data_IF_052261335152
#
_entry.id   IF_052261335152
#
_cell.length_a   1.000
_cell.length_b   1.000
_cell.length_c   1.000
_cell.angle_alpha   90.00
_cell.angle_beta   90.00
_cell.angle_gamma   90.00
#
_symmetry.space_group_name_H-M   'P 1'
#
loop_
_entity.id
_entity.type
_entity.pdbx_description
1 polymer ?
#
# COMPACT_ATOMS: atom_id res chain seq x y z
N UNK A 1 -35.00 -10.61 3.73
CA UNK A 1 -34.16 -10.02 2.52
C UNK A 1 -33.19 -9.00 2.66
N UNK A 2 -31.92 -9.42 2.93
CA UNK A 2 -30.97 -8.58 3.48
C UNK A 2 -30.60 -7.43 2.41
N UNK A 3 -30.56 -6.27 2.69
CA UNK A 3 -30.44 -5.10 2.02
C UNK A 3 -29.09 -5.24 1.63
N UNK A 4 -28.58 -5.00 0.57
CA UNK A 4 -27.06 -5.33 0.02
C UNK A 4 -26.67 -3.90 0.85
N UNK A 5 -25.22 -4.43 1.38
CA UNK A 5 -24.48 -3.12 2.15
C UNK A 5 -24.43 -2.56 0.90
N UNK A 6 -24.38 -1.05 1.79
CA UNK A 6 -24.25 0.11 0.64
C UNK A 6 -22.15 -0.37 0.13
N UNK A 7 -22.52 -0.11 -1.37
CA UNK A 7 -20.85 -0.14 -1.86
C UNK A 7 -20.01 1.05 -1.24
N UNK A 8 -18.80 0.50 -0.64
CA UNK A 8 -17.95 1.49 0.28
C UNK A 8 -17.83 2.60 -1.39
N UNK A 9 -17.39 4.01 -0.58
CA UNK A 9 -17.66 4.91 -1.61
C UNK A 9 -16.18 5.26 -1.27
N UNK A 10 -15.08 5.59 -3.30
CA UNK A 10 -14.19 5.39 -3.36
C UNK A 10 -13.30 6.51 -3.62
N UNK A 11 -12.72 7.69 -2.79
CA UNK A 11 -12.48 8.99 -3.18
C UNK A 11 -10.66 8.24 -3.71
N UNK A 12 -11.08 8.17 -5.02
CA UNK A 12 -9.20 8.25 -6.13
C UNK A 12 -9.32 9.21 -6.61
N UNK A 13 -8.00 10.00 -7.10
CA UNK A 13 -7.49 10.64 -7.41
C UNK A 13 -7.10 10.22 -9.03
N UNK A 14 -7.14 10.83 -9.86
CA UNK A 14 -5.79 10.70 -11.42
C UNK A 14 -5.01 10.59 -11.02
N UNK A 15 -3.92 9.65 -11.45
CA UNK A 15 -2.45 10.01 -11.35
C UNK A 15 -2.09 10.43 -11.96
N UNK A 16 -1.70 12.14 -11.85
CA UNK A 16 -1.16 13.20 -12.29
C UNK A 16 0.03 13.50 -11.66
N UNK A 17 1.43 13.63 -12.36
CA UNK A 17 2.25 13.85 -11.46
C UNK A 17 2.30 15.32 -12.10
N UNK A 18 2.88 16.04 -11.14
CA UNK A 18 3.77 17.88 -11.29
C UNK A 18 4.93 17.27 -12.18
N UNK A 19 4.52 18.64 -13.04
CA UNK A 19 5.78 18.47 -14.04
C UNK A 19 7.50 18.40 -12.97
N UNK A 20 7.88 18.73 -11.94
CA UNK A 20 9.10 18.70 -10.98
C UNK A 20 9.41 17.41 -10.60
N UNK A 21 8.34 16.15 -10.87
CA UNK A 21 8.29 14.66 -10.56
C UNK A 21 8.08 13.95 -11.93
N UNK A 22 8.49 14.74 -12.75
CA UNK A 22 8.21 13.96 -13.96
C UNK A 22 9.62 13.42 -14.79
N UNK A 23 10.87 12.90 -13.83
CA UNK A 23 12.18 12.26 -13.96
C UNK A 23 12.02 10.41 -14.30
N UNK A 24 11.02 10.33 -13.85
CA UNK A 24 10.47 9.01 -13.45
C UNK A 24 9.74 8.26 -14.73
N UNK A 25 10.31 7.03 -14.86
CA UNK A 25 9.18 6.23 -16.48
C UNK A 25 8.61 5.47 -15.69
N UNK A 26 8.04 5.85 -13.64
CA UNK A 26 6.42 5.69 -13.46
C UNK A 26 5.76 6.54 -13.83
N UNK A 27 5.52 7.81 -14.41
CA UNK A 27 4.67 8.81 -14.78
C UNK A 27 4.34 8.57 -16.13
N UNK A 28 5.71 7.87 -16.94
CA UNK A 28 5.67 7.81 -18.49
C UNK A 28 4.83 6.20 -18.70
N UNK A 29 5.15 5.36 -18.09
CA UNK A 29 4.35 4.06 -17.82
C UNK A 29 3.83 3.63 -16.62
N UNK A 30 3.28 4.57 -15.93
CA UNK A 30 2.35 4.10 -14.59
C UNK A 30 2.37 2.40 -14.70
N UNK A 31 1.58 1.51 -15.34
CA UNK A 31 1.58 0.37 -15.20
C UNK A 31 2.46 -0.50 -15.02
N UNK A 32 3.56 -0.30 -15.31
CA UNK A 32 4.54 -1.20 -15.09
C UNK A 32 5.47 -0.93 -16.47
N UNK A 33 6.76 -2.25 -16.61
CA UNK A 33 7.06 -2.56 -17.04
C UNK A 33 7.25 -3.79 -17.47
N UNK A 34 7.45 -4.26 -18.54
CA UNK A 34 7.44 -6.15 -19.02
C UNK A 34 9.31 -6.53 -19.22
N UNK A 35 9.58 -7.47 -18.56
CA UNK A 35 10.90 -7.85 -18.35
C UNK A 35 10.92 -9.25 -19.28
N UNK A 36 12.08 -9.44 -19.53
CA UNK A 36 12.17 -11.15 -20.42
C UNK A 36 12.43 -11.75 -18.72
N UNK A 37 11.94 -12.90 -19.15
CA UNK A 37 11.72 -14.10 -18.31
C UNK A 37 10.87 -13.81 -16.84
N UNK A 38 9.94 -12.87 -17.81
CA UNK A 38 8.70 -13.02 -16.35
C UNK A 38 7.27 -12.46 -16.94
N UNK A 39 6.16 -13.10 -16.57
CA UNK A 39 4.96 -12.88 -16.90
C UNK A 39 4.43 -11.52 -16.10
N UNK A 40 4.91 -11.23 -15.57
CA UNK A 40 4.14 -9.70 -14.39
C UNK A 40 5.18 -8.86 -15.03
N UNK A 41 4.52 -7.39 -14.74
CA UNK A 41 5.22 -5.72 -15.05
C UNK A 41 5.30 -5.30 -13.97
N UNK A 42 6.65 -4.53 -13.73
CA UNK A 42 7.13 -4.19 -12.52
C UNK A 42 6.58 -2.44 -12.66
N UNK A 43 6.39 -2.43 -11.49
CA UNK A 43 6.34 -0.30 -11.22
C UNK A 43 7.39 -0.57 -9.89
N UNK A 44 8.30 0.37 -10.41
CA UNK A 44 9.41 0.54 -9.08
C UNK A 44 8.56 2.02 -8.51
N UNK A 45 8.77 2.23 -7.61
CA UNK A 45 8.35 3.48 -6.84
C UNK A 45 9.07 4.32 -6.15
N UNK A 46 10.06 4.93 -7.02
CA UNK A 46 11.07 6.12 -6.25
C UNK A 46 10.50 6.92 -4.47
N UNK A 47 11.70 7.17 -3.75
CA UNK A 47 11.35 7.32 -2.13
C UNK A 47 10.89 8.49 -2.59
N UNK A 48 11.57 9.59 -3.06
CA UNK A 48 10.40 11.13 -3.46
C UNK A 48 9.11 10.97 -4.18
N UNK A 49 9.06 9.72 -5.13
CA UNK A 49 7.21 9.84 -5.70
C UNK A 49 6.44 8.92 -4.43
N UNK A 50 7.24 8.04 -3.85
CA UNK A 50 6.31 7.25 -2.76
C UNK A 50 5.84 8.14 -1.64
N UNK A 51 6.72 9.94 -1.64
CA UNK A 51 6.78 10.55 -0.31
C UNK A 51 5.46 11.68 -1.03
N UNK A 52 5.75 11.89 -2.54
CA UNK A 52 4.55 12.36 -2.71
C UNK A 52 3.16 11.89 -2.95
N UNK A 53 3.01 10.50 -3.52
CA UNK A 53 2.38 9.56 -3.45
C UNK A 53 1.13 9.87 -1.87
N UNK A 54 2.01 9.90 -0.43
CA UNK A 54 1.54 10.12 0.56
C UNK A 54 1.23 11.38 1.09
N UNK A 55 1.66 12.37 0.61
CA UNK A 55 1.02 13.94 0.68
C UNK A 55 -0.24 13.78 0.14
N UNK A 56 -0.53 13.30 -1.43
CA UNK A 56 -1.70 13.46 -2.08
C UNK A 56 -2.60 12.31 -1.25
N UNK A 57 -2.15 11.47 -0.66
CA UNK A 57 -3.47 10.58 0.09
C UNK A 57 -3.47 11.57 1.47
N UNK A 58 -2.94 11.86 1.97
CA UNK A 58 -3.50 13.09 3.31
C UNK A 58 -4.35 14.13 2.75
N UNK A 59 -3.93 14.61 1.27
CA UNK A 59 -4.76 15.61 1.23
C UNK A 59 -5.98 15.16 1.11
N UNK A 60 -6.57 13.91 0.73
CA UNK A 60 -7.55 13.37 0.36
C UNK A 60 -8.29 13.02 1.34
N UNK A 61 -7.47 12.60 2.53
CA UNK A 61 -7.85 12.41 4.36
C UNK A 61 -7.95 14.03 4.80
N UNK A 62 -7.69 14.60 4.77
CA UNK A 62 -8.05 16.27 5.30
C UNK A 62 -9.33 16.30 4.23
N UNK A 63 -9.31 15.75 3.03
CA UNK A 63 -10.86 16.55 2.32
C UNK A 63 -11.95 15.23 2.40
N UNK A 64 -12.04 14.27 3.21
CA UNK A 64 -12.90 13.61 3.69
C UNK A 64 -13.11 14.46 5.20
N UNK A 65 -12.12 14.30 5.70
CA UNK A 65 -12.34 15.63 7.30
C UNK A 65 -13.18 16.20 7.13
N UNK A 66 -12.95 17.46 6.36
CA UNK A 66 -13.83 18.28 5.87
C UNK A 66 -14.91 17.78 5.64
N UNK A 67 -15.29 17.14 4.44
CA UNK A 67 -16.82 16.97 4.27
C UNK A 67 -17.47 16.08 5.17
N UNK A 68 -16.67 15.70 6.37
CA UNK A 68 -17.41 14.90 7.98
C UNK A 68 -17.83 15.64 8.77
N UNK A 69 -17.19 17.28 8.83
CA UNK A 69 -17.30 17.90 9.84
C UNK A 69 -18.94 18.12 10.80
N UNK A 70 -19.78 18.23 10.05
CA UNK A 70 -21.33 17.67 10.67
C UNK A 70 -21.58 16.23 11.22
N UNK A 71 -21.12 15.06 10.18
CA UNK A 71 -21.69 13.77 10.60
C UNK A 71 -21.20 13.29 11.40
N UNK A 72 -19.72 13.65 12.48
CA UNK A 72 -19.22 12.92 13.02
C UNK A 72 -18.79 11.08 13.01
N UNK A 73 -18.22 11.60 11.41
CA UNK A 73 -17.73 10.03 10.66
C UNK A 73 -16.34 10.77 10.33
N UNK A 74 -15.55 11.56 11.00
CA UNK A 74 -14.31 12.19 11.06
C UNK A 74 -13.65 10.85 11.74
N UNK A 75 -12.58 10.55 10.83
CA UNK A 75 -11.11 9.72 11.17
C UNK A 75 -10.52 10.16 12.48
N UNK A 76 -10.62 9.59 13.45
CA UNK A 76 -10.36 9.96 14.97
C UNK A 76 -8.70 8.89 14.69
N UNK A 77 -8.64 8.10 14.34
CA UNK A 77 -7.58 7.24 14.88
C UNK A 77 -7.55 6.13 13.86
N UNK A 78 -5.85 6.03 13.40
CA UNK A 78 -5.47 5.36 12.39
C UNK A 78 -4.41 4.17 13.03
N UNK A 79 -5.10 3.08 12.29
CA UNK A 79 -3.85 2.22 12.73
C UNK A 79 -2.87 1.65 11.16
N UNK A 80 -1.77 1.78 11.45
CA UNK A 80 -0.56 1.16 10.33
C UNK A 80 -0.66 -0.34 10.77
N UNK A 81 -0.50 -0.93 9.84
CA UNK A 81 -0.78 -2.26 9.71
C UNK A 81 0.70 -2.66 9.30
N UNK A 82 1.62 -3.25 10.00
CA UNK A 82 2.91 -3.56 10.07
C UNK A 82 3.13 -5.27 9.06
N UNK A 83 4.23 -5.13 7.90
CA UNK A 83 4.99 -3.89 7.93
C UNK A 83 4.80 -2.98 7.03
N UNK A 84 3.82 -3.41 5.94
CA UNK A 84 3.37 -2.88 4.79
C UNK A 84 3.06 -1.36 5.02
N UNK A 85 1.87 -1.05 5.87
CA UNK A 85 1.45 0.15 6.53
C UNK A 85 2.13 1.08 6.81
N UNK A 86 3.64 0.70 7.66
CA UNK A 86 4.41 1.19 8.09
C UNK A 86 4.70 2.41 7.69
N UNK A 87 5.83 2.21 6.37
CA UNK A 87 5.68 3.02 5.41
C UNK A 87 5.05 4.58 5.26
N UNK A 88 4.27 4.27 4.40
CA UNK A 88 2.83 5.33 4.48
C UNK A 88 2.30 5.80 5.79
N UNK A 89 2.23 4.84 6.33
CA UNK A 89 1.69 5.87 7.86
C UNK A 89 2.88 6.15 8.61
N UNK A 90 4.44 6.77 8.52
CA UNK A 90 4.51 7.41 9.03
C UNK A 90 4.68 8.72 8.15
N UNK A 91 4.60 8.49 7.07
CA UNK A 91 4.43 9.62 6.12
C UNK A 91 3.19 10.80 6.41
N UNK A 92 1.66 9.54 6.70
CA UNK A 92 0.98 10.10 6.85
C UNK A 92 0.89 10.87 8.30
N UNK A 93 1.51 10.03 9.06
CA UNK A 93 1.61 10.68 10.72
C UNK A 93 2.00 12.16 10.83
N UNK A 94 2.79 12.48 9.91
CA UNK A 94 3.37 13.69 9.55
C UNK A 94 2.48 15.06 9.35
N UNK A 95 1.47 14.63 8.23
CA UNK A 95 0.27 14.91 7.55
C UNK A 95 -0.86 15.05 8.40
N UNK A 96 -1.50 14.44 9.69
CA UNK A 96 -2.49 13.94 10.12
C UNK A 96 -2.22 13.94 11.88
N UNK A 97 -1.30 13.97 12.26
CA UNK A 97 -1.24 14.45 13.45
C UNK A 97 -1.39 16.00 13.67
N UNK A 98 -1.50 16.50 13.22
CA UNK A 98 -1.58 17.93 13.20
C UNK A 98 -2.95 18.42 12.67
N UNK A 99 -3.80 19.50 13.45
CA UNK A 99 -4.58 20.27 12.76
C UNK A 99 -4.31 21.48 12.12
N UNK A 100 -4.59 22.53 11.72
CA UNK A 100 -4.41 23.22 10.73
C UNK A 100 -6.08 24.10 11.03
N UNK A 101 -7.20 22.76 10.89
CA UNK A 101 -8.23 23.69 11.57
C UNK A 101 -9.39 23.29 12.56
N UNK A 102 -9.57 24.13 13.44
CA UNK A 102 -9.83 23.88 14.77
C UNK A 102 -11.45 22.87 14.64
N UNK A 103 -11.55 22.67 13.69
CA UNK A 103 -13.08 22.01 13.41
C UNK A 103 -12.90 20.08 12.57
N UNK A 104 -11.34 19.69 12.84
CA UNK A 104 -10.81 18.53 12.24
C UNK A 104 -9.90 18.20 13.30
N UNK A 105 -9.83 17.40 13.98
CA UNK A 105 -9.51 16.65 15.21
C UNK A 105 -8.34 16.04 14.49
N UNK A 106 -6.81 15.95 15.62
CA UNK A 106 -5.91 15.11 15.12
C UNK A 106 -6.27 13.96 15.16
N UNK A 107 -5.44 12.98 14.54
CA UNK A 107 -6.15 11.87 14.14
C UNK A 107 -4.65 10.89 15.25
N UNK A 108 -4.87 10.15 16.26
CA UNK A 108 -4.11 9.40 16.75
C UNK A 108 -3.72 8.63 15.97
N UNK A 109 -2.54 7.69 16.22
CA UNK A 109 -2.11 6.55 15.09
C UNK A 109 -1.10 5.81 16.50
N UNK A 110 -1.78 4.40 15.79
CA UNK A 110 -1.34 3.25 16.02
C UNK A 110 -1.04 1.81 15.39
N UNK A 111 0.00 0.88 15.61
CA UNK A 111 0.14 0.00 15.34
C UNK A 111 -0.48 -1.51 15.31
N UNK A 112 -1.02 -2.45 14.42
CA UNK A 112 -1.24 -3.76 14.42
C UNK A 112 -0.41 -4.48 13.50
N UNK A 113 0.08 -5.50 14.13
CA UNK A 113 0.68 -6.77 13.12
C UNK A 113 0.13 -8.03 12.96
N UNK A 114 0.27 -7.84 11.40
CA UNK A 114 -0.53 -8.80 10.52
C UNK A 114 -0.18 -9.36 9.68
N UNK A 115 0.34 -11.40 9.67
CA UNK A 115 0.57 -11.88 8.40
C UNK A 115 -0.60 -12.65 8.07
N UNK A 116 -0.37 -12.11 6.72
CA UNK A 116 -1.67 -12.81 5.70
C UNK A 116 -0.86 -13.77 4.46
N UNK A 117 0.27 -13.37 4.45
CA UNK A 117 1.28 -14.74 3.60
C UNK A 117 2.18 -15.07 4.05
N UNK A 118 2.33 -16.19 3.49
CA UNK A 118 3.24 -16.89 4.22
C UNK A 118 5.15 -17.14 2.87
N UNK A 119 4.77 -16.19 2.03
CA UNK A 119 5.75 -15.64 1.20
C UNK A 119 4.71 -15.07 0.18
N UNK A 120 5.24 -14.89 -0.81
CA UNK A 120 4.71 -13.79 -2.13
C UNK A 120 4.45 -14.88 -2.98
N UNK A 121 2.48 -14.08 -3.22
CA UNK A 121 1.54 -15.01 -3.65
C UNK A 121 0.60 -16.25 -2.64
N UNK A 122 1.51 -16.59 -2.20
CA UNK A 122 0.99 -17.98 -1.09
C UNK A 122 0.22 -17.42 0.32
N UNK A 123 -1.07 -17.08 0.49
CA UNK A 123 -1.99 -16.33 1.28
C UNK A 123 -1.51 -17.91 2.34
N UNK A 124 -1.79 -17.28 3.63
CA UNK A 124 -2.12 -18.80 4.98
C UNK A 124 -3.16 -19.04 4.61
N UNK A 125 -3.44 -19.88 5.08
CA UNK A 125 -4.81 -20.25 5.14
C UNK A 125 -5.84 -19.87 6.33
N UNK A 126 -5.29 -19.12 7.15
CA UNK A 126 -5.79 -18.17 8.18
C UNK A 126 -4.88 -17.15 8.66
N UNK A 127 -5.32 -15.48 8.67
CA UNK A 127 -4.52 -14.12 9.13
C UNK A 127 -3.73 -14.81 10.09
N UNK A 128 -2.87 -13.87 10.36
CA UNK A 128 -2.29 -14.13 12.02
C UNK A 128 -1.83 -13.01 12.69
N UNK A 129 -2.63 -12.67 13.79
CA UNK A 129 -2.07 -11.41 14.87
C UNK A 129 -0.95 -11.74 15.23
N UNK A 130 0.05 -10.29 14.80
CA UNK A 130 1.28 -10.97 15.34
C UNK A 130 2.17 -10.11 16.36
N UNK A 131 0.90 -9.19 16.73
CA UNK A 131 1.32 -8.33 17.78
C UNK A 131 -0.21 -7.57 17.90
N UNK A 132 -0.97 -7.06 19.35
CA UNK A 132 -1.80 -7.01 19.53
C UNK A 132 -2.20 -5.26 18.84
N UNK A 133 -3.60 -4.20 18.70
CA UNK A 133 -3.98 -3.55 18.09
C UNK A 133 -3.03 -2.35 19.43
N UNK A 134 -2.42 -1.35 19.27
CA UNK A 134 -1.78 -0.94 20.49
C UNK A 134 -2.83 0.68 21.11
N UNK A 135 -3.40 0.78 20.28
CA UNK A 135 -4.31 1.60 20.17
C UNK A 135 -6.14 1.46 20.89
N UNK A 136 -6.54 2.36 21.29
CA UNK A 136 -8.53 1.92 22.15
C UNK A 136 -9.00 2.21 20.75
N UNK A 137 -9.87 1.67 20.75
CA UNK A 137 -10.60 1.94 18.97
C UNK A 137 -12.39 1.89 19.05
N UNK A 138 -12.72 1.34 20.37
CA UNK A 138 -14.02 1.67 20.59
C UNK A 138 -14.76 2.48 20.43
N UNK A 139 -16.00 2.59 19.74
CA UNK A 139 -17.15 3.73 19.15
C UNK A 139 -16.23 4.89 17.97
N UNK A 140 -14.91 4.71 17.77
CA UNK A 140 -14.21 5.46 16.72
C UNK A 140 -14.27 5.15 15.74
N UNK A 141 -14.07 6.43 14.75
CA UNK A 141 -14.11 6.38 13.34
C UNK A 141 -12.29 6.29 12.64
N UNK A 142 -11.82 4.84 12.60
CA UNK A 142 -10.84 4.32 12.07
C UNK A 142 -10.00 4.18 10.91
N UNK A 143 -8.89 4.81 10.35
CA UNK A 143 -8.51 4.74 9.29
C UNK A 143 -7.47 3.06 9.66
N UNK A 144 -7.74 2.63 8.31
CA UNK A 144 -6.77 1.45 8.23
C UNK A 144 -5.50 1.64 6.90
N UNK A 145 -4.18 1.60 7.76
CA UNK A 145 -3.60 2.02 6.86
C UNK A 145 -3.07 1.04 6.21
N UNK A 146 -2.85 0.96 4.74
CA UNK A 146 -1.78 -0.43 4.06
C UNK A 146 -1.22 0.21 2.76
N UNK A 147 0.03 -0.47 2.12
CA UNK A 147 0.71 0.39 1.23
C UNK A 147 0.18 0.51 -0.18
N UNK A 148 -0.69 -1.23 -0.18
CA UNK A 148 -1.25 -1.85 -1.34
C UNK A 148 -2.52 -2.86 -0.69
N UNK A 149 -3.60 -2.63 -1.71
CA UNK A 149 -4.46 -3.30 -1.62
C UNK A 149 -4.33 -4.48 -3.11
N UNK A 150 -4.22 -5.63 -2.81
CA UNK A 150 -4.30 -6.36 -3.70
C UNK A 150 -6.07 -7.40 -4.08
N UNK A 151 -5.87 -7.80 -2.93
CA UNK A 151 -7.36 -8.96 -2.95
C UNK A 151 -8.36 -8.60 -2.34
N UNK A 152 -7.87 -7.87 -1.27
CA UNK A 152 -8.54 -7.37 -0.02
C UNK A 152 -8.66 -8.26 1.29
N UNK A 153 -7.59 -9.29 1.14
CA UNK A 153 -7.69 -10.34 2.14
C UNK A 153 -7.13 -9.44 3.83
N UNK A 154 -5.71 -8.73 3.33
CA UNK A 154 -5.64 -8.27 4.58
C UNK A 154 -6.42 -7.35 5.43
N UNK A 155 -6.98 -6.62 4.45
CA UNK A 155 -7.78 -5.76 4.86
C UNK A 155 -9.38 -5.69 5.44
N UNK A 156 -9.65 -6.58 4.72
CA UNK A 156 -10.93 -7.24 5.12
C UNK A 156 -10.65 -8.03 6.97
N UNK A 157 -9.68 -8.87 6.90
CA UNK A 157 -9.37 -9.75 8.20
C UNK A 157 -8.86 -8.05 9.23
N UNK A 158 -8.21 -7.22 8.94
CA UNK A 158 -8.00 -6.23 9.63
C UNK A 158 -9.41 -5.23 10.26
N UNK A 159 -10.07 -5.02 9.17
CA UNK A 159 -11.81 -4.44 9.23
C UNK A 159 -12.55 -5.67 10.42
N UNK A 160 -12.81 -6.40 10.25
CA UNK A 160 -13.47 -7.39 10.96
C UNK A 160 -12.77 -7.57 12.55
N UNK A 161 -11.47 -7.55 12.64
CA UNK A 161 -10.67 -7.54 13.60
C UNK A 161 -11.00 -6.30 14.25
N UNK A 162 -10.86 -5.27 14.04
CA UNK A 162 -11.54 -3.61 14.43
C UNK A 162 -12.65 -3.61 15.11
N UNK A 163 -13.72 -4.07 14.12
CA UNK A 163 -15.42 -4.51 14.60
C UNK A 163 -15.58 -4.93 15.96
N UNK A 164 -14.92 -6.22 15.92
CA UNK A 164 -15.08 -7.07 16.69
C UNK A 164 -14.05 -6.36 18.25
N UNK A 165 -13.28 -5.19 18.06
CA UNK A 165 -12.99 -4.49 18.96
C UNK A 165 -14.20 -3.26 19.59
N UNK A 166 -14.88 -3.21 18.98
CA UNK A 166 -15.84 -2.07 18.76
C UNK A 166 -15.31 -0.95 17.94
N UNK A 167 -14.72 -0.88 17.26
CA UNK A 167 -14.57 0.03 15.93
C UNK A 167 -16.01 0.83 15.45
N UNK A 168 -16.48 1.79 15.28
CA UNK A 168 -17.42 1.98 14.84
C UNK A 168 -18.20 2.40 13.65
N UNK A 169 -16.77 2.41 12.93
CA UNK A 169 -16.70 3.06 11.55
C UNK A 169 -14.89 2.57 10.49
N UNK A 170 -14.97 1.96 9.56
CA UNK A 170 -13.07 1.73 9.22
C UNK A 170 -13.53 2.27 7.61
N UNK A 171 -12.53 3.38 7.39
CA UNK A 171 -11.83 3.89 6.29
C UNK A 171 -10.67 3.17 6.09
N UNK A 172 -10.64 2.56 4.67
CA UNK A 172 -8.96 1.96 4.27
C UNK A 172 -8.48 3.35 3.34
N UNK A 173 -7.05 3.10 4.09
CA UNK A 173 -6.37 4.30 3.59
C UNK A 173 -5.33 3.97 2.75
N UNK A 174 -5.05 3.40 1.68
CA UNK A 174 -3.65 2.98 0.79
C UNK A 174 -3.65 3.68 -0.16
N UNK A 175 -1.86 3.91 -0.49
CA UNK A 175 -2.05 4.34 -1.83
C UNK A 175 -2.10 3.44 -2.99
N UNK A 176 -1.97 2.05 -3.08
CA UNK A 176 -2.48 1.76 -4.03
C UNK A 176 -3.03 1.01 -4.02
N UNK A 177 -4.11 0.82 -5.53
CA UNK A 177 -5.60 -0.32 -5.33
C UNK A 177 -5.04 -1.30 -6.45
N UNK A 178 -5.01 -3.00 -6.47
CA UNK A 178 -4.93 -3.55 -7.95
C UNK A 178 -6.21 -3.99 -7.93
N UNK A 179 -7.09 -4.29 -7.02
CA UNK A 179 -8.56 -4.57 -7.77
C UNK A 179 -9.97 -3.95 -7.06
N UNK A 180 -10.76 -4.19 -7.53
CA UNK A 180 -12.02 -3.71 -6.89
C UNK A 180 -12.54 -4.79 -5.84
N UNK A 181 -11.38 -5.45 -5.37
CA UNK A 181 -11.69 -6.34 -4.49
C UNK A 181 -12.98 -6.78 -3.81
N UNK A 182 -13.44 -7.52 -3.18
CA UNK A 182 -14.81 -7.62 -2.13
C UNK A 182 -14.16 -7.09 -0.47
N UNK A 183 -14.03 -5.72 -0.81
CA UNK A 183 -13.96 -5.24 0.59
C UNK A 183 -15.14 -4.72 1.43
N UNK A 184 -15.12 -6.02 2.50
CA UNK A 184 -16.16 -6.27 3.18
C UNK A 184 -16.00 -5.33 4.40
N UNK A 185 -16.71 -4.54 5.18
CA UNK A 185 -16.51 -4.32 6.73
C UNK A 185 -15.70 -2.79 6.50
N UNK A 186 -15.88 -2.14 5.13
CA UNK A 186 -15.08 -1.11 4.89
C UNK A 186 -16.28 -0.28 4.15
N UNK A 187 -16.02 1.13 5.32
CA UNK A 187 -17.51 2.17 4.86
C UNK A 187 -16.90 3.03 3.71
N UNK A 188 -15.61 3.64 3.61
CA UNK A 188 -14.48 4.39 2.66
C UNK A 188 -13.43 3.87 2.80
N UNK A 189 -12.85 4.17 1.13
CA UNK A 189 -11.74 3.68 0.93
C UNK A 189 -11.29 4.75 -0.12
N UNK A 190 -10.06 5.63 0.28
CA UNK A 190 -9.11 6.08 0.46
C UNK A 190 -7.41 6.18 -0.58
N UNK A 191 -7.74 6.49 -1.54
CA UNK A 191 -6.64 5.91 -2.29
C UNK A 191 -5.99 7.14 -3.06
N UNK A 192 -4.29 6.65 -3.59
CA UNK A 192 -4.18 7.82 -4.66
C UNK A 192 -4.38 7.00 -6.24
N UNK A 193 -4.42 5.67 -6.21
CA UNK A 193 -3.95 5.24 -7.36
C UNK A 193 -4.65 3.63 -7.73
N UNK A 194 -5.03 2.91 -8.96
CA UNK A 194 -5.49 1.76 -9.21
C UNK A 194 -4.38 1.16 -9.91
N UNK A 195 -3.83 -0.01 -9.98
CA UNK A 195 -2.80 -0.46 -10.49
C UNK A 195 -3.25 -1.88 -11.38
N UNK A 196 -2.71 -2.14 -12.80
CA UNK A 196 -3.01 -3.26 -12.95
C UNK A 196 -3.20 -4.62 -12.21
N UNK A 197 -3.71 -5.88 -11.96
CA UNK A 197 -3.15 -7.03 -11.18
C UNK A 197 -2.00 -7.76 -11.73
N UNK A 198 -1.92 -7.71 -12.91
CA UNK A 198 -0.80 -8.22 -13.26
C UNK A 198 0.63 -7.21 -13.16
N UNK A 199 0.62 -6.54 -12.41
CA UNK A 199 1.63 -5.38 -12.15
C UNK A 199 2.08 -5.82 -10.92
N UNK A 200 3.45 -5.89 -10.40
CA UNK A 200 4.27 -6.36 -9.24
C UNK A 200 4.66 -4.86 -9.15
N UNK A 201 4.03 -4.09 -7.75
CA UNK A 201 4.41 -2.57 -7.23
C UNK A 201 6.10 -3.20 -6.39
N UNK A 202 6.98 -2.11 -6.73
CA UNK A 202 8.01 -2.25 -5.71
C UNK A 202 8.15 -1.23 -5.08
N UNK A 203 7.55 -0.96 -4.17
CA UNK A 203 7.58 0.33 -2.88
C UNK A 203 9.12 0.34 -2.28
N UNK A 204 9.31 1.53 -1.51
CA UNK A 204 10.79 1.66 -1.32
C UNK A 204 10.77 0.44 -0.04
N UNK A 205 10.40 0.22 0.57
CA UNK A 205 10.09 -1.13 1.29
C UNK A 205 10.64 -2.22 0.63
N UNK A 206 10.12 -2.72 -0.56
CA UNK A 206 10.35 -4.17 -1.12
C UNK A 206 11.86 -3.79 -2.16
N UNK A 207 12.32 -3.33 -2.22
CA UNK A 207 13.36 -2.65 -3.27
C UNK A 207 14.25 -4.19 -3.50
N UNK A 208 15.32 -4.58 -1.99
CA UNK A 208 15.77 -6.06 -2.18
C UNK A 208 15.12 -7.27 -1.67
N UNK A 209 14.22 -6.96 -1.35
CA UNK A 209 12.91 -7.99 -1.41
C UNK A 209 12.36 -9.00 -2.69
N UNK A 210 12.35 -7.55 -3.51
CA UNK A 210 12.07 -8.26 -4.76
C UNK A 210 13.17 -8.53 -5.77
N UNK A 211 13.98 -8.22 -5.88
CA UNK A 211 15.37 -8.81 -6.23
C UNK A 211 15.84 -10.00 -5.67
N UNK A 212 15.61 -10.43 -4.30
CA UNK A 212 16.15 -11.12 -3.99
C UNK A 212 15.51 -12.70 -4.44
N UNK A 213 13.80 -12.19 -4.48
CA UNK A 213 13.19 -12.61 -5.15
C UNK A 213 12.66 -13.33 -6.74
N UNK A 214 13.09 -12.66 -6.98
CA UNK A 214 12.85 -12.27 -9.34
C UNK A 214 13.89 -12.77 -9.63
N UNK A 215 15.49 -12.51 -9.00
CA UNK A 215 16.26 -12.72 -9.84
C UNK A 215 17.11 -13.98 -9.37
N UNK A 216 16.34 -14.96 -8.78
CA UNK A 216 16.30 -16.59 -8.87
C UNK A 216 15.27 -17.05 -9.88
N UNK A 217 14.13 -16.53 -9.64
CA UNK A 217 13.00 -16.70 -10.31
C UNK A 217 13.42 -16.90 -12.00
N UNK A 218 13.64 -15.38 -12.31
CA UNK A 218 14.71 -15.75 -13.71
C UNK A 218 15.15 -16.16 -14.29
N UNK A 219 16.54 -16.60 -13.63
CA UNK A 219 17.68 -17.59 -13.69
C UNK A 219 17.16 -18.85 -13.92
N UNK A 220 16.26 -19.04 -13.13
CA UNK A 220 15.63 -20.86 -13.24
C UNK A 220 14.77 -21.14 -14.71
N UNK A 221 14.38 -19.84 -14.88
CA UNK A 221 13.92 -19.72 -16.31
C UNK A 221 14.56 -19.51 -17.46
N UNK A 222 15.90 -19.77 -17.61
CA UNK A 222 17.30 -19.21 -18.64
C UNK A 222 17.40 -18.37 -18.81
N UNK A 223 17.24 -16.87 -17.74
CA UNK A 223 18.11 -15.66 -17.41
C UNK A 223 19.18 -15.92 -17.51
N UNK A 224 20.06 -15.36 -18.35
CA UNK A 224 21.66 -14.90 -17.83
C UNK A 224 21.68 -14.03 -16.58
N UNK A 225 22.85 -13.65 -15.94
CA UNK A 225 23.09 -12.56 -14.99
C UNK A 225 23.23 -11.33 -15.82
N UNK A 226 23.52 -11.12 -16.94
CA UNK A 226 23.39 -10.15 -17.79
C UNK A 226 21.74 -9.73 -18.20
N UNK A 227 21.23 -10.90 -18.53
CA UNK A 227 19.38 -10.08 -18.29
C UNK A 227 18.92 -10.08 -17.28
N UNK A 228 19.29 -10.87 -16.34
CA UNK A 228 18.28 -10.21 -14.80
C UNK A 228 19.02 -8.74 -14.47
N UNK A 229 20.37 -8.57 -14.95
CA UNK A 229 20.89 -6.73 -15.07
C UNK A 229 20.21 -6.41 -15.92
N UNK A 230 19.94 -6.21 -17.07
CA UNK A 230 19.07 -5.27 -17.43
C UNK A 230 17.54 -5.04 -17.62
N UNK A 231 17.18 -6.53 -16.99
CA UNK A 231 15.84 -6.79 -16.19
C UNK A 231 15.68 -5.29 -15.04
N UNK A 232 16.59 -5.01 -13.97
CA UNK A 232 16.70 -4.66 -13.28
C UNK A 232 16.66 -2.94 -13.32
N UNK A 233 17.66 -2.85 -14.59
CA UNK A 233 18.04 -1.77 -15.34
C UNK A 233 16.52 -0.90 -15.33
N UNK A 234 15.71 -1.47 -16.76
CA UNK A 234 14.54 -1.62 -16.94
C UNK A 234 13.51 -1.77 -16.44
N UNK A 235 13.60 -1.92 -15.31
CA UNK A 235 13.07 -1.56 -13.91
C UNK A 235 12.66 0.01 -13.36
N UNK A 236 13.75 -0.19 -13.44
CA UNK A 236 14.23 1.57 -12.79
C UNK A 236 15.18 1.44 -11.59
N UNK A 237 15.69 0.13 -11.07
CA UNK A 237 16.55 -0.18 -10.11
C UNK A 237 17.59 1.18 -10.09
N UNK A 238 18.10 1.24 -8.61
CA UNK A 238 19.55 2.20 -8.87
C UNK A 238 20.55 1.15 -8.61
N UNK A 239 21.45 1.94 -9.72
CA UNK A 239 22.93 0.91 -9.97
C UNK A 239 23.17 -0.07 -8.59
N UNK A 240 23.83 1.41 -7.67
CA UNK A 240 24.13 0.76 -6.29
C UNK A 240 23.74 -0.55 -5.46
N UNK A 241 22.61 -0.64 -5.65
CA UNK A 241 21.49 -1.99 -5.18
C UNK A 241 21.79 -3.30 -6.36
N UNK A 242 21.76 -2.92 -7.63
CA UNK A 242 21.87 -3.75 -8.88
C UNK A 242 23.47 -4.24 -8.15
N UNK A 243 24.65 -3.63 -7.99
CA UNK A 243 26.02 -3.89 -7.53
C UNK A 243 26.00 -4.89 -6.54
N UNK A 244 25.25 -4.21 -5.28
CA UNK A 244 25.57 -4.84 -3.94
C UNK A 244 24.93 -6.47 -4.63
N UNK A 245 23.40 -6.73 -4.57
CA UNK A 245 22.86 -7.85 -4.37
C UNK A 245 22.67 -8.80 -5.93
N UNK A 246 23.20 -8.15 -6.95
CA UNK A 246 22.30 -9.02 -8.14
C UNK A 246 23.29 -10.18 -8.35
N UNK A 247 24.74 -9.62 -8.63
CA UNK A 247 25.61 -11.10 -8.00
C UNK A 247 25.57 -12.36 -7.08
N UNK A 248 25.26 -12.17 -5.79
CA UNK A 248 25.34 -12.40 -4.99
C UNK A 248 24.01 -13.57 -5.19
N UNK A 249 22.60 -12.80 -5.45
CA UNK A 249 21.72 -13.53 -5.22
C UNK A 249 21.57 -14.30 -7.06
N UNK A 250 22.49 -14.07 -8.00
CA UNK A 250 22.05 -14.80 -8.87
C UNK A 250 22.56 -16.47 -8.80
N UNK A 251 23.94 -16.26 -7.52
CA UNK A 251 24.65 -17.55 -7.18
C UNK A 251 24.10 -18.44 -5.82
N UNK A 252 23.06 -17.74 -5.34
CA UNK A 252 22.49 -18.48 -4.45
C UNK A 252 21.63 -19.46 -4.47
N UNK A 253 21.49 -19.69 -5.99
CA UNK A 253 20.89 -20.86 -6.04
C UNK A 253 21.11 -22.18 -5.97
#
# INVERSE_FOLDING_TARGET
>A
MDEPMPKAKTYIDQIQAPEELTDGDFWKNPFGVEVECDDLRFLYIPDHVSTYISTQVARQVYRYQVDNICTKEQITHAVMITMGGLLPGVQLHDHLAWTLNKNIPPIEFGTMGVKYYAGPGEPLDEPRILHALSIDVKDKVVGVVEDLVDLGGTANFVAKYLQSQGAGKIVLIAPFLKSKGDIQHISQVISYGYVPKDTWIITPREKVETLVKRVPYWRDRGATLSTCEDNLIRIGYPSYLIDIYLRATYERG
#
